data_IF_127243529436
#
_entry.id   IF_127243529436
#
_cell.length_a   1.000
_cell.length_b   1.000
_cell.length_c   1.000
_cell.angle_alpha   90.00
_cell.angle_beta   90.00
_cell.angle_gamma   90.00
#
_symmetry.space_group_name_H-M   'P 1'
#
loop_
_entity.id
_entity.type
_entity.pdbx_description
1 polymer ?
#
# COMPACT_ATOMS: atom_id res chain seq x y z
N UNK A 1 -18.09 -17.80 -12.21
CA UNK A 1 -17.69 -18.66 -10.78
C UNK A 1 -17.31 -17.31 -9.92
N UNK A 2 -18.40 -16.48 -8.63
CA UNK A 2 -17.51 -16.12 -7.84
C UNK A 2 -16.78 -16.76 -7.24
N UNK A 3 -15.79 -16.51 -7.02
CA UNK A 3 -14.44 -16.77 -6.20
C UNK A 3 -14.75 -16.24 -4.40
N UNK A 4 -14.69 -17.38 -4.17
CA UNK A 4 -15.02 -16.73 -2.11
C UNK A 4 -13.64 -16.03 -2.10
N UNK A 5 -14.12 -14.57 -2.45
CA UNK A 5 -13.24 -13.56 -1.45
C UNK A 5 -12.96 -13.35 -0.11
N UNK A 6 -13.80 -14.01 0.71
CA UNK A 6 -13.66 -13.65 2.21
C UNK A 6 -12.61 -15.30 2.46
N UNK A 7 -12.37 -16.28 2.13
CA UNK A 7 -11.30 -17.11 1.68
C UNK A 7 -9.88 -16.49 1.36
N UNK A 8 -9.87 -15.72 -0.20
CA UNK A 8 -9.16 -15.18 -0.30
C UNK A 8 -8.52 -14.26 0.28
N UNK A 9 -9.24 -13.19 0.95
CA UNK A 9 -8.67 -12.19 2.00
C UNK A 9 -7.77 -12.76 3.27
N UNK A 10 -8.44 -13.80 3.89
CA UNK A 10 -7.77 -14.82 4.71
C UNK A 10 -6.82 -15.22 4.14
N UNK A 11 -6.81 -15.88 3.38
CA UNK A 11 -5.24 -16.64 2.54
C UNK A 11 -4.22 -15.43 2.38
N UNK A 12 -4.29 -14.39 1.60
CA UNK A 12 -3.82 -13.33 1.62
C UNK A 12 -3.25 -12.54 3.25
N UNK A 13 -3.65 -12.24 4.17
CA UNK A 13 -3.38 -12.26 5.50
C UNK A 13 -2.10 -13.09 5.75
N UNK A 14 -2.81 -14.38 6.02
CA UNK A 14 -1.99 -15.44 6.50
C UNK A 14 -0.50 -15.33 5.54
N UNK A 15 -0.41 -15.00 4.51
CA UNK A 15 0.61 -15.24 3.62
C UNK A 15 1.40 -14.37 3.50
N UNK A 16 0.75 -13.04 4.04
CA UNK A 16 2.06 -12.18 4.29
C UNK A 16 2.52 -12.31 6.02
N UNK A 17 1.43 -13.09 7.04
CA UNK A 17 1.91 -12.90 8.39
C UNK A 17 3.14 -14.08 8.28
N UNK A 18 3.05 -15.24 7.44
CA UNK A 18 4.01 -16.27 7.25
C UNK A 18 5.61 -15.91 6.70
N UNK A 19 4.59 -14.82 5.73
CA UNK A 19 6.38 -14.01 5.36
C UNK A 19 6.89 -13.21 6.23
N UNK A 20 6.33 -12.26 6.80
CA UNK A 20 6.80 -11.93 7.66
C UNK A 20 7.58 -12.82 9.30
N UNK A 21 7.06 -14.42 9.25
CA UNK A 21 7.25 -14.71 10.03
C UNK A 21 8.89 -15.47 9.68
N UNK A 22 9.42 -16.10 8.26
CA UNK A 22 10.44 -16.03 7.48
C UNK A 22 11.27 -15.51 7.99
N UNK A 23 11.14 -14.06 7.39
CA UNK A 23 11.96 -13.69 7.57
C UNK A 23 12.57 -13.07 8.70
N UNK A 24 11.58 -12.67 9.62
CA UNK A 24 12.21 -12.86 10.98
C UNK A 24 12.54 -11.32 11.38
N UNK A 25 12.99 -11.10 12.80
CA UNK A 25 13.40 -9.78 12.50
C UNK A 25 14.76 -9.63 11.97
N UNK A 26 15.59 -10.26 11.85
CA UNK A 26 17.10 -10.13 11.12
C UNK A 26 16.82 -10.16 9.68
N UNK A 27 15.89 -11.05 8.86
CA UNK A 27 15.81 -10.79 7.75
C UNK A 27 15.40 -9.16 7.52
N UNK A 28 13.97 -8.60 7.98
CA UNK A 28 13.31 -7.61 8.35
C UNK A 28 14.74 -6.26 8.22
N UNK A 29 15.51 -6.61 9.36
CA UNK A 29 16.84 -5.61 9.39
C UNK A 29 17.75 -6.08 8.25
N UNK A 30 18.02 -7.30 7.61
CA UNK A 30 18.67 -7.21 6.70
C UNK A 30 18.08 -6.16 4.93
N UNK A 31 17.00 -6.41 5.31
CA UNK A 31 15.85 -5.67 3.76
C UNK A 31 15.90 -4.47 3.79
N UNK A 32 15.68 -3.93 5.70
CA UNK A 32 16.08 -2.49 5.70
C UNK A 32 17.54 -1.48 5.05
N UNK A 33 18.51 -2.13 5.64
CA UNK A 33 20.10 -2.16 5.49
C UNK A 33 20.37 -1.91 4.04
N UNK A 34 19.78 -3.25 2.87
CA UNK A 34 20.04 -3.07 1.51
C UNK A 34 18.89 -1.79 1.20
N UNK A 35 17.45 -1.52 1.52
CA UNK A 35 17.08 0.33 1.14
C UNK A 35 18.09 1.05 1.33
N UNK A 36 18.84 1.31 2.20
CA UNK A 36 19.66 2.05 2.16
C UNK A 36 20.84 2.71 1.39
N UNK A 37 20.79 1.24 -0.01
CA UNK A 37 21.29 1.97 -1.18
C UNK A 37 20.43 2.90 -2.24
N UNK A 38 19.77 3.15 -1.85
CA UNK A 38 18.76 3.87 -2.43
C UNK A 38 18.92 5.55 -1.25
N UNK A 39 19.49 6.40 -1.71
CA UNK A 39 19.42 7.77 -1.14
C UNK A 39 17.93 8.42 -1.80
N UNK A 40 17.19 8.42 -1.81
CA UNK A 40 15.55 9.20 -1.95
C UNK A 40 14.81 10.00 -1.17
N UNK A 41 15.75 10.77 0.03
CA UNK A 41 14.90 11.31 0.59
C UNK A 41 14.87 12.71 0.14
N UNK A 42 15.91 13.26 -0.68
CA UNK A 42 15.65 14.73 -1.61
C UNK A 42 14.58 14.47 -2.76
N UNK A 43 14.10 13.27 -3.00
CA UNK A 43 13.08 13.10 -3.77
C UNK A 43 11.89 14.14 -3.12
N UNK A 44 11.67 13.64 -1.89
CA UNK A 44 10.30 14.03 -1.02
C UNK A 44 10.58 15.51 -0.55
N UNK A 45 11.86 15.51 -0.18
CA UNK A 45 12.23 17.16 0.01
C UNK A 45 12.29 18.00 -0.91
N UNK A 46 12.24 17.80 -1.44
CA UNK A 46 11.88 18.39 -3.63
C UNK A 46 10.65 18.43 -3.51
N UNK A 47 9.50 18.27 -2.62
CA UNK A 47 8.27 18.15 -3.62
C UNK A 47 8.10 16.98 -4.19
N UNK A 48 8.85 15.71 -4.24
CA UNK A 48 8.58 14.69 -5.52
C UNK A 48 7.35 13.86 -4.67
N UNK A 49 7.76 12.55 -5.15
CA UNK A 49 7.20 11.21 -4.76
C UNK A 49 8.10 9.93 -4.75
N UNK A 50 8.03 9.28 -3.84
CA UNK A 50 8.19 7.73 -4.04
C UNK A 50 7.46 6.45 -4.59
N UNK A 51 7.65 5.96 -5.21
CA UNK A 51 7.10 4.65 -6.16
C UNK A 51 7.84 3.51 -5.75
N UNK A 52 7.24 2.43 -4.74
CA UNK A 52 7.40 1.27 -3.92
C UNK A 52 6.49 -0.18 -4.64
N UNK A 53 7.29 -1.40 -5.20
CA UNK A 53 6.38 -2.41 -5.03
C UNK A 53 5.77 -2.74 -3.91
N UNK A 54 4.34 -3.37 -3.81
CA UNK A 54 4.21 -3.88 -2.45
C UNK A 54 3.59 -5.41 -2.71
N UNK A 55 4.53 -6.44 -3.49
CA UNK A 55 4.32 -7.91 -3.82
C UNK A 55 5.07 -8.36 -2.48
N UNK A 56 5.47 -9.82 -2.58
CA UNK A 56 6.41 -10.47 -1.74
C UNK A 56 7.24 -9.75 -1.40
N UNK A 57 7.75 -9.71 0.45
CA UNK A 57 8.75 -8.96 0.95
C UNK A 57 10.24 -9.79 0.63
N UNK A 58 10.30 -10.87 -0.09
CA UNK A 58 11.41 -11.65 0.28
C UNK A 58 12.25 -11.23 -0.92
N UNK A 59 11.47 -10.36 -2.11
CA UNK A 59 12.12 -10.09 -3.55
C UNK A 59 11.75 -8.64 -3.32
N UNK A 60 10.70 -7.86 -3.01
CA UNK A 60 10.78 -6.33 -2.95
C UNK A 60 11.20 -5.98 -1.81
N UNK A 61 11.10 -6.42 -0.61
CA UNK A 61 10.92 -5.85 0.83
C UNK A 61 12.01 -4.63 0.73
N UNK A 62 13.21 -4.78 0.69
CA UNK A 62 14.23 -3.44 0.17
C UNK A 62 14.15 -2.66 -1.07
N UNK A 63 12.84 -2.59 -1.47
CA UNK A 63 12.64 -1.73 -2.30
C UNK A 63 11.62 -0.41 -1.57
N UNK A 64 10.90 -1.43 -0.74
CA UNK A 64 9.76 -0.92 0.22
C UNK A 64 10.54 -0.15 1.02
N UNK A 65 11.98 -0.46 1.66
CA UNK A 65 12.93 -0.22 2.91
C UNK A 65 13.12 1.21 2.45
N UNK A 66 13.54 1.39 1.24
CA UNK A 66 13.94 2.35 0.58
C UNK A 66 13.14 3.56 0.66
N UNK A 67 11.95 3.44 0.55
CA UNK A 67 10.71 4.33 0.39
C UNK A 67 10.52 5.02 1.84
N UNK A 68 11.11 3.73 3.10
CA UNK A 68 10.48 3.97 4.28
C UNK A 68 12.15 4.85 4.58
N UNK A 69 13.16 4.66 4.26
CA UNK A 69 14.44 5.27 5.27
C UNK A 69 14.14 6.73 4.35
N UNK A 70 13.79 7.11 2.80
CA UNK A 70 13.34 8.02 2.17
C UNK A 70 12.05 9.50 3.22
N UNK A 71 11.47 8.16 3.57
CA UNK A 71 10.40 8.95 4.18
C UNK A 71 10.60 9.60 5.82
N UNK A 72 11.87 8.92 6.60
CA UNK A 72 11.95 8.93 7.72
C UNK A 72 13.53 10.08 7.90
N UNK A 73 14.12 10.24 6.63
CA UNK A 73 15.82 10.75 6.53
C UNK A 73 15.04 11.97 6.06
N UNK A 74 13.80 12.44 5.27
CA UNK A 74 12.92 13.51 4.69
C UNK A 74 12.90 14.60 6.11
N UNK A 75 13.00 14.12 7.05
CA UNK A 75 12.79 14.84 8.16
C UNK A 75 11.08 15.87 8.45
N UNK A 76 9.84 15.59 7.51
CA UNK A 76 9.04 15.71 7.57
C UNK A 76 8.47 15.33 8.95
N UNK A 77 7.50 15.62 9.76
CA UNK A 77 7.03 15.03 10.66
C UNK A 77 5.39 14.71 10.20
N UNK A 78 4.99 14.32 9.05
CA UNK A 78 4.01 13.52 8.60
C UNK A 78 4.29 12.99 7.39
N UNK A 79 3.83 11.87 7.14
CA UNK A 79 3.84 11.12 6.09
C UNK A 79 2.93 10.61 5.39
N UNK A 80 2.76 11.17 3.97
CA UNK A 80 1.22 10.04 3.21
C UNK A 80 1.96 9.09 2.73
N UNK A 81 1.14 7.93 2.99
CA UNK A 81 1.50 6.72 2.26
C UNK A 81 0.05 6.56 1.89
N UNK A 82 0.39 6.18 0.36
CA UNK A 82 -0.95 5.82 -0.68
C UNK A 82 -0.78 4.43 -1.25
N UNK A 83 -2.00 3.81 -0.85
CA UNK A 83 -2.15 1.84 -1.32
C UNK A 83 -2.97 1.83 -1.98
N UNK A 84 -2.51 0.65 -2.91
CA UNK A 84 -4.12 0.38 -4.03
C UNK A 84 -5.14 -0.06 -3.07
N UNK A 85 -7.12 0.05 -3.46
CA UNK A 85 -7.45 -0.18 -3.01
C UNK A 85 -7.85 -1.50 -4.16
N UNK A 86 -8.08 -2.60 -3.28
CA UNK A 86 -8.21 -3.65 -4.01
C UNK A 86 -10.07 -4.37 -3.90
N UNK A 87 -10.66 -4.69 -5.05
CA UNK A 87 -11.67 -4.86 -4.80
C UNK A 87 -12.03 -6.53 -4.70
N UNK A 88 -12.27 -6.39 -3.24
CA UNK A 88 -12.13 -7.66 -2.05
C UNK A 88 -13.31 -7.64 -2.19
N UNK A 89 -14.35 -7.24 -2.13
CA UNK A 89 -16.12 -7.27 -2.13
C UNK A 89 -16.62 -7.83 -3.01
N UNK A 90 -17.52 -8.44 -3.58
CA UNK A 90 -18.55 -8.83 -4.44
C UNK A 90 -19.12 -7.21 -5.37
N UNK A 91 -19.32 -6.34 -4.53
CA UNK A 91 -19.90 -5.03 -4.48
C UNK A 91 -18.88 -4.22 -5.30
N UNK A 92 -16.99 -4.20 -4.62
CA UNK A 92 -16.31 -3.49 -4.95
C UNK A 92 -15.83 -3.90 -6.65
N UNK A 93 -16.29 -5.70 -6.97
CA UNK A 93 -16.02 -6.31 -8.11
C UNK A 93 -16.95 -5.48 -9.26
N UNK A 94 -17.93 -5.84 -8.41
CA UNK A 94 -19.81 -5.25 -9.18
C UNK A 94 -19.20 -4.17 -9.96
N UNK A 95 -18.64 -2.95 -8.81
CA UNK A 95 -18.34 -1.19 -9.23
C UNK A 95 -17.43 -1.89 -10.50
N UNK A 96 -16.55 -1.81 -10.35
CA UNK A 96 -14.85 -2.31 -10.75
C UNK A 96 -16.10 -2.86 -12.39
N UNK A 97 -16.48 -3.59 -12.66
CA UNK A 97 -17.37 -4.18 -13.28
C UNK A 97 -18.11 -3.05 -14.31
N UNK A 98 -18.75 -2.78 -13.52
CA UNK A 98 -19.68 -1.59 -14.02
C UNK A 98 -18.91 -0.56 -14.86
N UNK A 99 -18.00 -0.06 -13.89
CA UNK A 99 -17.13 0.78 -14.67
C UNK A 99 -16.17 0.43 -16.27
N UNK A 100 -15.71 -0.73 -16.13
CA UNK A 100 -15.00 -0.98 -17.05
C UNK A 100 -15.67 -1.57 -18.02
N UNK A 101 -17.00 -1.26 -17.98
CA UNK A 101 -17.86 -1.38 -18.94
C UNK A 101 -18.69 -0.21 -18.95
N UNK A 102 -18.01 0.94 -19.38
CA UNK A 102 -17.81 2.43 -19.30
C UNK A 102 -19.07 3.40 -18.50
N UNK A 103 -19.56 2.68 -17.21
CA UNK A 103 -19.84 3.60 -16.27
C UNK A 103 -19.07 4.51 -15.79
N UNK A 104 -19.95 5.56 -15.48
CA UNK A 104 -18.92 7.28 -14.73
C UNK A 104 -18.49 6.77 -13.50
N UNK A 105 -17.19 6.21 -13.37
CA UNK A 105 -16.77 6.26 -12.27
C UNK A 105 -17.12 7.45 -10.65
N UNK A 106 -17.45 8.68 -11.27
CA UNK A 106 -17.39 9.56 -9.85
C UNK A 106 -19.22 9.45 -9.30
N UNK A 107 -19.82 8.33 -10.08
CA UNK A 107 -21.54 7.76 -9.83
C UNK A 107 -21.36 6.34 -9.16
N UNK A 108 -20.11 6.02 -9.19
CA UNK A 108 -19.87 4.97 -8.02
C UNK A 108 -20.13 5.42 -6.97
N UNK A 109 -20.91 4.57 -6.06
CA UNK A 109 -21.06 5.19 -4.32
C UNK A 109 -19.49 4.70 -3.30
N UNK A 110 -18.80 4.01 -4.22
CA UNK A 110 -17.68 3.33 -4.16
C UNK A 110 -16.36 4.29 -3.81
N UNK A 111 -16.79 4.96 -4.99
CA UNK A 111 -15.64 6.30 -5.81
C UNK A 111 -15.08 7.00 -4.74
N UNK A 112 -13.80 7.75 -4.40
CA UNK A 112 -12.66 8.03 -3.22
C UNK A 112 -12.13 7.69 -2.82
N UNK A 113 -11.20 8.30 -1.45
CA UNK A 113 -10.55 8.01 -0.75
C UNK A 113 -10.82 7.08 0.51
N UNK A 114 -10.23 6.08 0.81
CA UNK A 114 -10.92 5.15 2.66
C UNK A 114 -9.38 5.48 2.97
N UNK A 115 -9.43 5.34 4.41
CA UNK A 115 -7.88 5.02 5.33
C UNK A 115 -8.96 5.29 6.64
N UNK A 116 -7.86 5.30 7.54
CA UNK A 116 -7.97 5.49 9.09
C UNK A 116 -8.32 6.98 9.04
N UNK A 117 -9.36 7.21 9.98
CA UNK A 117 -9.90 8.51 10.61
C UNK A 117 -10.68 9.30 9.42
N UNK A 118 -11.18 8.58 8.63
CA UNK A 118 -11.80 9.32 7.76
C UNK A 118 -13.33 8.63 7.58
N UNK A 119 -14.76 9.33 7.51
CA UNK A 119 -15.90 8.90 7.40
C UNK A 119 -15.93 7.96 6.15
N UNK A 120 -17.09 6.89 5.85
CA UNK A 120 -17.22 6.33 4.39
C UNK A 120 -16.78 4.73 4.93
N UNK A 121 -16.59 4.47 3.86
CA UNK A 121 -16.53 3.12 4.00
C UNK A 121 -15.48 2.48 4.50
N UNK A 122 -15.34 1.45 4.93
CA UNK A 122 -14.30 0.77 5.78
C UNK A 122 -13.68 -0.62 4.71
N UNK A 123 -13.95 -0.92 3.55
CA UNK A 123 -13.31 -1.69 2.68
C UNK A 123 -11.72 -1.75 2.99
N UNK A 124 -10.89 -0.71 3.56
CA UNK A 124 -9.68 -0.41 3.40
C UNK A 124 -8.94 -1.41 4.85
N UNK A 125 -9.99 -1.69 6.08
CA UNK A 125 -9.68 -2.79 6.99
C UNK A 125 -9.32 -3.95 6.40
N UNK A 126 -9.68 -4.62 5.21
CA UNK A 126 -9.35 -5.46 4.83
C UNK A 126 -7.90 -5.42 3.75
N UNK A 127 -7.57 -4.14 3.44
CA UNK A 127 -6.83 -4.03 2.13
C UNK A 127 -5.13 -4.71 3.27
N UNK A 128 -4.17 -4.92 1.84
CA UNK A 128 -2.58 -5.34 2.34
C UNK A 128 -2.06 -4.63 1.53
N UNK A 129 -2.02 -3.71 0.62
CA UNK A 129 -1.04 -2.87 -0.47
C UNK A 129 0.35 -2.16 0.90
N UNK A 130 -0.10 -1.93 1.82
CA UNK A 130 0.77 -1.28 2.66
C UNK A 130 1.12 -1.92 3.68
N UNK A 131 1.01 -3.42 3.88
CA UNK A 131 1.00 -4.23 5.31
C UNK A 131 2.53 -4.08 5.74
N UNK A 132 3.31 -4.55 4.09
CA UNK A 132 4.77 -4.68 4.33
C UNK A 132 5.67 -2.91 3.98
N UNK A 133 5.24 -2.36 3.95
CA UNK A 133 5.94 -0.84 4.04
C UNK A 133 5.84 -0.62 5.40
N UNK A 134 4.11 -0.82 6.52
CA UNK A 134 4.08 -0.40 7.75
C UNK A 134 5.05 -1.33 8.46
N UNK A 135 5.26 -2.56 8.01
CA UNK A 135 5.79 -3.65 9.28
C UNK A 135 7.12 -2.76 9.18
N UNK A 136 7.41 -2.62 7.78
CA UNK A 136 9.58 -1.84 7.94
C UNK A 136 9.28 -1.11 8.36
N UNK A 137 8.55 -0.37 8.68
CA UNK A 137 8.60 1.35 9.13
C UNK A 137 8.31 1.03 10.76
N UNK A 138 7.38 0.27 11.05
CA UNK A 138 7.55 0.11 12.24
C UNK A 138 8.81 -0.34 12.70
N UNK A 139 9.71 -1.45 11.94
CA UNK A 139 10.72 -2.08 12.30
C UNK A 139 11.80 -0.80 12.56
N UNK A 140 12.09 -0.12 11.60
CA UNK A 140 12.81 0.76 11.76
C UNK A 140 12.58 1.85 12.68
N UNK A 141 11.49 2.35 12.92
CA UNK A 141 11.46 3.30 13.79
C UNK A 141 11.74 2.63 15.55
N UNK A 142 11.57 1.63 15.84
CA UNK A 142 11.99 1.13 17.21
C UNK A 142 13.21 0.86 16.68
N UNK A 143 14.16 0.57 15.39
CA UNK A 143 15.46 -0.05 15.37
C UNK A 143 16.33 1.47 15.49
N UNK A 144 15.76 2.31 14.99
CA UNK A 144 16.06 4.01 15.02
C UNK A 144 15.93 4.59 16.56
N UNK A 145 15.16 4.17 16.92
CA UNK A 145 14.42 4.59 18.66
C UNK A 145 14.02 5.99 18.52
N UNK A 146 13.79 6.29 17.24
CA UNK A 146 13.44 7.50 17.02
C UNK A 146 11.63 7.88 17.19
N UNK A 147 10.91 9.47 17.50
CA UNK A 147 9.93 9.69 17.87
C UNK A 147 9.09 9.42 16.19
N UNK A 148 8.32 8.25 15.93
CA UNK A 148 8.02 8.72 14.43
C UNK A 148 7.25 9.77 14.34
N UNK A 149 7.16 10.01 12.73
CA UNK A 149 6.49 11.10 12.55
C UNK A 149 5.05 10.04 12.03
N UNK A 150 4.15 11.49 11.86
CA UNK A 150 2.60 10.49 11.68
C UNK A 150 2.62 10.08 10.38
N UNK A 151 2.22 8.92 10.62
CA UNK A 151 1.78 7.67 9.26
C UNK A 151 0.28 8.10 8.48
N UNK A 152 -0.16 8.80 7.96
CA UNK A 152 -1.12 8.69 7.43
C UNK A 152 -1.45 7.76 6.42
N UNK A 153 -2.35 6.74 6.58
CA UNK A 153 -2.08 5.67 5.16
C UNK A 153 -3.91 6.01 4.72
N UNK A 154 -3.91 5.65 2.86
CA UNK A 154 -4.87 6.26 2.50
C UNK A 154 -4.97 5.20 0.92
N UNK A 155 -5.85 4.52 1.09
CA UNK A 155 -6.81 3.73 -0.29
C UNK A 155 -7.42 4.01 -1.00
N UNK A 156 -6.89 4.50 -2.04
CA UNK A 156 -7.79 5.88 -3.16
C UNK A 156 -8.75 4.42 -3.83
N UNK A 157 -9.95 4.05 -4.00
CA UNK A 157 -10.58 3.27 -4.81
C UNK A 157 -10.81 4.06 -6.60
N UNK A 158 -9.43 3.68 -7.23
CA UNK A 158 -9.82 4.78 -8.56
C UNK A 158 -10.20 3.00 -9.14
N UNK A 159 -11.67 3.44 -9.60
CA UNK A 159 -12.57 2.47 -10.82
C UNK A 159 -12.24 3.13 -12.39
N UNK A 160 -10.76 2.36 -12.75
CA UNK A 160 -10.24 2.83 -14.57
C UNK A 160 -11.39 2.38 -15.36
N UNK A 161 -11.87 3.57 -16.33
CA UNK A 161 -12.79 3.19 -17.26
C UNK A 161 -11.85 2.59 -18.52
N UNK A 162 -12.54 1.49 -18.91
CA UNK A 162 -10.99 0.77 -19.68
C UNK A 162 -11.31 1.54 -20.88
N UNK A 163 -10.37 2.81 -21.09
CA UNK A 163 -10.33 2.79 -22.61
C UNK A 163 -9.73 2.63 -23.77
N UNK A 164 -9.63 1.47 -24.32
CA UNK A 164 -9.48 0.56 -25.16
C UNK A 164 -9.11 1.66 -26.37
N UNK A 165 -9.35 2.42 -26.88
CA UNK A 165 -10.08 3.23 -27.73
C UNK A 165 -8.92 4.49 -28.22
N UNK A 166 -7.39 4.38 -27.49
CA UNK A 166 -6.57 5.69 -27.56
C UNK A 166 -5.22 4.76 -28.53
N UNK A 167 -5.73 3.79 -29.88
CA UNK A 167 -5.30 3.78 -30.56
C UNK A 167 -5.76 2.88 -32.16
N UNK A 168 -6.72 4.05 -32.32
CA UNK A 168 -7.17 3.74 -33.60
C UNK A 168 -7.11 5.17 -34.41
#
# INVERSE_FOLDING_TARGET
>A
MAHDRTAFKKYIHQMIQDEWREEGEKGLHQLLERGREFQLADVLTGGGAVLFPHAAIARCGHQSAAAVHAALDSGSDRVLAVGVLHALSDEMEAARVRVAQGSDPSKEELWGIQGPGLQGHAHWESEFSLLHFQKLWETEIKRRKIKAPELIMRYPFWLEENRSNFLT
#
